data_IF_881961145736
#
_entry.id   IF_881961145736
#
_cell.length_a   1.000
_cell.length_b   1.000
_cell.length_c   1.000
_cell.angle_alpha   90.00
_cell.angle_beta   90.00
_cell.angle_gamma   90.00
#
_symmetry.space_group_name_H-M   'P 1'
#
loop_
_entity.id
_entity.type
_entity.pdbx_description
1 polymer ?
#
# COMPACT_ATOMS: atom_id res chain seq x y z
N UNK A 1 -16.40 14.90 16.59
CA UNK A 1 -17.04 13.69 15.78
C UNK A 1 -15.55 13.19 15.46
N UNK A 2 -15.87 11.82 16.02
CA UNK A 2 -14.35 10.83 15.50
C UNK A 2 -14.50 10.19 14.31
N UNK A 3 -13.75 10.84 13.52
CA UNK A 3 -14.01 10.20 11.90
C UNK A 3 -13.09 8.66 12.39
N UNK A 4 -13.54 7.97 11.88
CA UNK A 4 -12.61 6.38 11.87
C UNK A 4 -11.63 6.56 11.31
N UNK A 5 -10.32 6.51 11.64
CA UNK A 5 -8.65 6.57 11.63
C UNK A 5 -8.26 6.09 10.70
N UNK A 6 -9.17 5.35 9.64
CA UNK A 6 -8.54 3.66 9.14
C UNK A 6 -8.66 3.86 7.94
N UNK A 7 -8.67 4.83 6.84
CA UNK A 7 -8.19 5.07 5.78
C UNK A 7 -7.00 5.86 5.45
N UNK A 8 -6.25 6.05 6.62
CA UNK A 8 -4.87 7.13 6.00
C UNK A 8 -3.96 6.27 4.99
N UNK A 9 -4.02 5.06 5.39
CA UNK A 9 -3.54 3.87 4.56
C UNK A 9 -2.79 4.03 2.71
N UNK A 10 -4.27 3.93 3.06
CA UNK A 10 -4.74 3.93 1.19
C UNK A 10 -4.46 5.61 0.81
N UNK A 11 -4.73 6.32 1.68
CA UNK A 11 -4.58 7.48 0.97
C UNK A 11 -3.06 7.98 0.62
N UNK A 12 -2.45 7.28 1.93
CA UNK A 12 -0.75 7.74 2.01
C UNK A 12 -0.29 6.71 0.60
N UNK A 13 -0.86 5.70 0.86
CA UNK A 13 0.13 4.87 -0.67
C UNK A 13 -0.76 4.94 -2.00
N UNK A 14 -1.61 5.82 -1.99
CA UNK A 14 -1.84 6.86 -3.33
C UNK A 14 -1.01 7.68 -3.80
N UNK A 15 -0.81 8.99 -2.78
CA UNK A 15 -0.01 9.56 -3.13
C UNK A 15 1.87 9.20 -3.29
N UNK A 16 1.78 8.74 -2.34
CA UNK A 16 3.58 8.19 -3.28
C UNK A 16 3.28 7.16 -4.54
N UNK A 17 2.17 6.84 -4.69
CA UNK A 17 2.03 5.82 -6.29
C UNK A 17 1.69 7.22 -7.34
N UNK A 18 1.13 8.56 -7.13
CA UNK A 18 1.04 9.46 -7.81
C UNK A 18 2.24 10.23 -7.87
N UNK A 19 2.61 10.54 -7.23
CA UNK A 19 4.47 11.15 -6.63
C UNK A 19 5.60 10.56 -7.50
N UNK A 20 5.45 9.07 -7.97
CA UNK A 20 5.69 8.06 -8.98
C UNK A 20 5.72 8.82 -10.48
N UNK A 21 4.76 9.60 -10.59
CA UNK A 21 4.11 10.35 -12.00
C UNK A 21 4.09 9.28 -12.78
N UNK A 22 4.61 9.32 -14.16
CA UNK A 22 4.54 8.27 -15.00
C UNK A 22 5.64 6.89 -15.46
N UNK A 23 4.62 6.04 -14.75
CA UNK A 23 5.58 4.63 -14.43
C UNK A 23 5.16 3.53 -15.43
N UNK A 24 6.28 2.54 -15.88
CA UNK A 24 5.53 1.45 -16.10
C UNK A 24 4.63 0.71 -15.63
N UNK A 25 3.51 0.50 -16.05
CA UNK A 25 2.50 -0.57 -15.16
C UNK A 25 3.33 -2.33 -14.24
N UNK A 26 3.57 -1.63 -13.23
CA UNK A 26 4.15 -3.06 -12.08
C UNK A 26 3.63 -3.99 -11.55
N UNK A 27 3.27 -5.16 -11.58
CA UNK A 27 2.48 -5.88 -10.82
C UNK A 27 2.54 -6.16 -9.43
N UNK A 28 3.93 -5.07 -8.42
CA UNK A 28 3.57 -4.76 -7.38
C UNK A 28 4.50 -3.42 -7.19
N UNK A 29 3.80 -2.46 -6.31
CA UNK A 29 4.84 -1.47 -6.06
C UNK A 29 5.65 -1.41 -4.72
N UNK A 30 6.89 -0.91 -4.05
CA UNK A 30 7.21 -1.14 -3.09
C UNK A 30 7.43 0.69 -2.81
N UNK A 31 6.77 0.62 -1.65
CA UNK A 31 6.93 2.09 -0.83
C UNK A 31 7.66 2.20 0.37
N UNK A 32 8.89 2.83 0.53
CA UNK A 32 9.40 2.92 1.48
C UNK A 32 8.76 4.32 2.38
N UNK A 33 8.71 4.68 3.75
CA UNK A 33 8.15 5.54 4.37
C UNK A 33 9.32 6.08 4.92
N UNK A 34 9.55 7.96 4.14
CA UNK A 34 10.25 9.14 4.49
C UNK A 34 10.49 9.28 5.56
N UNK A 35 9.65 9.09 6.89
CA UNK A 35 9.95 9.67 8.29
C UNK A 35 10.73 8.15 9.19
N UNK A 36 9.83 7.18 8.40
CA UNK A 36 10.38 6.04 9.37
C UNK A 36 11.12 5.18 8.13
N UNK A 37 12.90 4.62 7.99
CA UNK A 37 13.05 3.65 7.76
C UNK A 37 13.11 2.50 7.19
N UNK A 38 12.55 2.15 8.80
CA UNK A 38 11.50 0.94 9.21
C UNK A 38 10.54 0.36 8.47
N UNK A 39 9.57 1.51 8.31
CA UNK A 39 7.97 1.25 7.76
C UNK A 39 8.33 0.45 6.16
N UNK A 40 8.35 -0.21 5.42
CA UNK A 40 7.90 -0.27 3.98
C UNK A 40 6.46 -1.03 3.82
N UNK A 41 6.00 -0.32 2.78
CA UNK A 41 4.65 -0.83 1.93
C UNK A 41 4.97 -1.48 0.73
N UNK A 42 4.05 -2.31 0.94
CA UNK A 42 3.88 -3.07 -0.40
C UNK A 42 2.42 -3.14 -1.24
N UNK A 43 2.22 -2.46 -2.12
CA UNK A 43 0.76 -2.42 -2.64
C UNK A 43 0.96 -3.73 -4.12
N UNK A 44 -0.77 -4.37 -4.25
CA UNK A 44 -0.12 -5.47 -5.55
C UNK A 44 -1.71 -5.58 -5.77
N UNK A 45 -2.00 -6.08 -6.50
CA UNK A 45 -3.42 -6.48 -7.15
C UNK A 45 -3.11 -7.83 -7.35
N UNK A 46 -3.80 -8.66 -6.57
CA UNK A 46 -4.14 -10.11 -6.37
C UNK A 46 -4.93 -10.49 -7.45
N UNK A 47 -4.79 -11.20 -8.73
CA UNK A 47 -5.56 -11.57 -9.82
C UNK A 47 -5.81 -12.95 -9.88
N UNK A 48 -5.82 -13.47 -8.51
CA UNK A 48 -6.59 -14.95 -8.61
C UNK A 48 -7.94 -15.20 -8.99
N UNK A 49 -8.59 -14.43 -8.38
CA UNK A 49 -10.06 -14.46 -9.11
C UNK A 49 -10.34 -13.37 -9.34
N UNK A 50 -11.41 -12.96 -10.30
CA UNK A 50 -12.12 -11.74 -10.31
C UNK A 50 -13.03 -11.92 -9.43
N UNK A 51 -13.64 -10.64 -8.54
CA UNK A 51 -12.90 -9.19 -9.29
C UNK A 51 -11.35 -9.16 -8.18
N UNK A 52 -10.57 -8.41 -9.01
CA UNK A 52 -9.73 -8.54 -8.38
C UNK A 52 -9.24 -7.93 -7.04
N UNK A 53 -8.75 -8.07 -6.41
CA UNK A 53 -8.27 -7.88 -5.03
C UNK A 53 -6.89 -6.74 -4.87
N UNK A 54 -7.10 -5.71 -4.58
CA UNK A 54 -5.73 -4.60 -4.22
C UNK A 54 -5.39 -4.80 -2.61
N UNK A 55 -4.30 -5.06 -2.65
CA UNK A 55 -4.00 -5.01 -1.69
C UNK A 55 -2.52 -4.57 -0.81
N UNK A 56 -2.58 -4.23 0.06
CA UNK A 56 -1.37 -3.08 0.55
C UNK A 56 -1.05 -4.07 1.83
N UNK A 57 0.48 -4.47 1.75
CA UNK A 57 1.12 -5.24 3.16
C UNK A 57 1.94 -3.90 3.81
N UNK A 58 2.05 -3.72 4.93
CA UNK A 58 2.35 -2.79 5.82
C UNK A 58 3.79 -3.60 6.70
N UNK A 59 5.27 -3.49 6.63
CA UNK A 59 6.32 -4.02 6.84
C UNK A 59 6.72 -3.07 7.71
N UNK A 60 7.36 -3.78 8.79
CA UNK A 60 8.00 -3.28 10.10
C UNK A 60 9.19 -3.74 10.54
N UNK A 61 10.45 -3.64 9.82
CA UNK A 61 11.72 -3.99 9.84
C UNK A 61 11.95 -5.43 9.42
N UNK A 62 11.19 -5.63 8.12
CA UNK A 62 10.97 -6.91 6.95
C UNK A 62 9.87 -7.90 7.41
N UNK A 63 8.94 -7.61 8.93
CA UNK A 63 7.92 -8.15 9.23
C UNK A 63 6.43 -7.51 9.22
N UNK A 64 5.68 -8.30 8.12
CA UNK A 64 4.11 -8.16 7.97
C UNK A 64 3.86 -7.59 8.93
N UNK A 65 3.41 -6.35 9.69
CA UNK A 65 2.79 -5.65 10.52
C UNK A 65 1.31 -5.62 10.18
N UNK A 66 0.67 -5.40 9.47
CA UNK A 66 -1.25 -5.56 8.98
C UNK A 66 -0.73 -5.95 7.00
N UNK A 67 -1.99 -6.23 6.87
CA UNK A 67 -2.33 -6.38 6.06
C UNK A 67 -3.85 -5.73 5.45
N UNK A 68 -4.16 -4.35 4.28
CA UNK A 68 -5.29 -4.07 4.04
C UNK A 68 -5.43 -5.20 3.05
N UNK A 69 -6.99 -5.19 2.79
CA UNK A 69 -7.53 -5.94 1.61
C UNK A 69 -8.40 -5.20 1.05
N UNK A 70 -8.42 -4.59 -0.23
CA UNK A 70 -9.63 -3.96 -0.66
C UNK A 70 -9.98 -4.83 -2.01
N UNK A 71 -11.91 -4.97 -2.40
CA UNK A 71 -12.71 -5.48 -3.45
C UNK A 71 -12.72 -4.48 -4.60
#
# INVERSE_FOLDING_TARGET
>A
YKLPTTDYILSKIFDYYTALGKHTPRNFYLFDDPDNPKLNYKLYLQKSSKPYKMIIEEYYDTTLVKKHIYW
#
